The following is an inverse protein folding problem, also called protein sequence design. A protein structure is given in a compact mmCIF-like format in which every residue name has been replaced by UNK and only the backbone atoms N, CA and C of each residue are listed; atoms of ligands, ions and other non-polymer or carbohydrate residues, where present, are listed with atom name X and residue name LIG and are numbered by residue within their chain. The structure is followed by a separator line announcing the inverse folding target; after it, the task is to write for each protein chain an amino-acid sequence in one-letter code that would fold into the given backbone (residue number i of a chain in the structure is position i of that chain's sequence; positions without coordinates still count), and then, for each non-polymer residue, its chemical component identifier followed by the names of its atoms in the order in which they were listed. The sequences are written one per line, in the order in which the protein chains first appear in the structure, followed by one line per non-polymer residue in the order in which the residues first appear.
data_IF_348425352650
#
_entry.id   IF_348425352650
#
_cell.length_a   1.000
_cell.length_b   1.000
_cell.length_c   1.000
_cell.angle_alpha   90.00
_cell.angle_beta   90.00
_cell.angle_gamma   90.00
#
_symmetry.space_group_name_H-M   'P 1'
#
loop_
_entity.id
_entity.type
_entity.pdbx_description
1 polymer ?
#
# COMPACT_ATOMS: atom_id res chain seq x y z
N UNK A 1 16.64 -2.93 -18.71
CA UNK A 1 16.39 -3.31 -17.18
C UNK A 1 16.02 -4.48 -16.55
N UNK A 2 17.02 -4.82 -15.62
CA UNK A 2 16.85 -5.92 -15.34
C UNK A 2 16.20 -5.98 -13.84
N UNK A 3 14.95 -5.50 -13.26
CA UNK A 3 14.31 -4.97 -12.11
C UNK A 3 13.59 -6.37 -11.58
N UNK A 4 14.18 -6.60 -10.45
CA UNK A 4 13.57 -7.87 -9.12
C UNK A 4 13.30 -7.25 -8.03
N UNK A 5 11.85 -7.43 -8.01
CA UNK A 5 11.26 -6.82 -6.54
C UNK A 5 11.48 -8.33 -5.61
N UNK A 6 11.73 -8.09 -4.77
CA UNK A 6 11.64 -8.43 -3.43
C UNK A 6 10.73 -8.50 -2.91
N UNK A 7 9.34 -9.32 -2.22
CA UNK A 7 8.17 -9.23 -2.07
C UNK A 7 7.19 -10.24 -1.42
N UNK A 8 6.00 -10.03 -1.28
CA UNK A 8 5.33 -10.80 -0.85
C UNK A 8 3.60 -10.17 -1.53
N UNK A 9 3.24 -10.91 -2.62
CA UNK A 9 1.73 -10.34 -3.38
C UNK A 9 1.02 -9.74 -2.00
N UNK A 10 0.81 -10.26 -1.41
CA UNK A 10 -0.23 -10.10 -0.08
C UNK A 10 0.10 -9.27 1.10
N UNK A 11 0.99 -8.27 0.89
CA UNK A 11 1.75 -7.44 1.62
C UNK A 11 1.14 -5.98 0.83
N UNK A 12 1.04 -5.19 1.54
CA UNK A 12 -0.03 -4.13 1.72
C UNK A 12 1.56 -3.12 1.19
N UNK A 13 2.38 -2.80 1.19
CA UNK A 13 3.90 -2.01 0.74
C UNK A 13 4.18 -2.73 -0.18
N UNK A 14 3.97 -3.78 -0.77
CA UNK A 14 4.82 -4.63 -2.00
C UNK A 14 3.24 -4.23 -2.99
N UNK A 15 2.25 -4.57 -2.35
CA UNK A 15 1.23 -4.33 -3.15
C UNK A 15 1.51 -2.59 -3.82
N UNK A 16 1.69 -2.07 -3.06
CA UNK A 16 1.70 -0.14 -3.43
C UNK A 16 3.01 -0.23 -4.18
N UNK A 17 4.24 -0.95 -4.37
CA UNK A 17 4.81 -1.03 -5.17
C UNK A 17 4.92 -1.49 -7.02
N UNK A 18 3.64 -2.35 -6.84
CA UNK A 18 3.31 -3.41 -7.46
C UNK A 18 2.07 -2.46 -8.91
N UNK A 19 1.19 -1.71 -8.21
CA UNK A 19 0.16 -0.63 -8.59
C UNK A 19 0.86 0.55 -9.33
N UNK A 20 2.08 0.99 -8.93
CA UNK A 20 3.23 1.77 -9.21
C UNK A 20 3.91 1.17 -10.70
N UNK A 21 4.05 0.21 -10.51
CA UNK A 21 4.86 -0.85 -11.81
C UNK A 21 3.45 -1.11 -12.96
N UNK A 22 2.52 -1.30 -13.21
CA UNK A 22 1.54 -1.22 -13.32
C UNK A 22 0.69 -0.15 -13.69
N UNK A 23 0.69 1.24 -13.64
CA UNK A 23 0.72 2.20 -13.81
C UNK A 23 1.93 3.24 -14.72
N UNK A 24 3.21 2.47 -14.25
CA UNK A 24 3.88 2.71 -15.39
C UNK A 24 4.41 2.07 -16.43
N UNK A 25 3.63 0.79 -16.56
CA UNK A 25 3.83 -0.09 -17.74
C UNK A 25 5.42 -0.58 -17.73
N UNK A 26 6.39 -0.40 -16.78
CA UNK A 26 7.53 -1.16 -16.74
C UNK A 26 7.57 -2.32 -16.07
N UNK A 27 8.20 -3.57 -16.70
CA UNK A 27 8.61 -4.99 -16.88
C UNK A 27 9.55 -4.94 -14.97
N UNK A 28 8.87 -6.37 -14.65
CA UNK A 28 9.63 -6.20 -13.68
C UNK A 28 9.69 -8.22 -13.46
N UNK A 29 10.65 -8.84 -12.82
CA UNK A 29 10.38 -10.08 -12.32
C UNK A 29 10.34 -9.78 -10.57
N UNK A 30 9.63 -10.88 -9.85
CA UNK A 30 9.36 -11.20 -8.52
C UNK A 30 10.68 -12.16 -7.89
N UNK A 31 10.80 -11.92 -7.18
CA UNK A 31 11.39 -12.60 -5.89
C UNK A 31 10.41 -12.79 -4.57
N UNK A 32 9.69 -13.76 -4.24
CA UNK A 32 8.70 -14.38 -3.05
C UNK A 32 9.42 -14.47 -2.08
N UNK A 33 9.26 -13.74 -1.06
CA UNK A 33 9.91 -13.69 0.13
C UNK A 33 9.32 -14.93 1.17
N UNK A 34 9.37 -16.17 1.49
CA UNK A 34 8.72 -16.91 2.48
C UNK A 34 9.44 -17.01 3.26
N UNK A 35 9.20 -17.01 4.70
CA UNK A 35 9.68 -18.31 5.76
C UNK A 35 10.67 -17.71 6.03
N UNK A 36 11.60 -18.76 7.09
CA UNK A 36 12.92 -18.19 7.20
C UNK A 36 13.97 -18.13 6.86
N UNK A 37 14.19 -18.89 5.46
CA UNK A 37 15.06 -18.50 4.26
C UNK A 37 15.19 -17.18 3.89
N UNK A 38 13.46 -16.87 3.07
CA UNK A 38 13.26 -15.84 2.21
C UNK A 38 13.95 -14.05 3.06
N UNK A 39 13.34 -14.42 4.60
CA UNK A 39 13.66 -13.48 5.23
C UNK A 39 14.99 -13.03 5.33
N UNK A 40 16.18 -14.44 5.74
CA UNK A 40 17.56 -14.15 5.25
C UNK A 40 18.13 -13.49 4.27
N UNK A 41 17.56 -14.08 3.48
CA UNK A 41 17.86 -13.62 1.69
C UNK A 41 17.45 -11.80 2.15
N UNK A 42 16.38 -11.66 2.54
CA UNK A 42 15.97 -10.31 2.47
C UNK A 42 16.60 -9.39 3.27
N UNK A 43 17.23 -10.16 5.00
CA UNK A 43 18.06 -9.27 5.18
C UNK A 43 19.43 -9.17 4.77
N UNK A 44 20.00 -9.80 3.94
CA UNK A 44 21.27 -9.79 3.32
C UNK A 44 21.27 -8.65 2.52
N UNK A 45 20.30 -8.01 2.09
CA UNK A 45 20.07 -6.90 0.89
C UNK A 45 19.58 -5.30 2.18
N UNK A 46 18.52 -5.93 3.04
CA UNK A 46 18.16 -4.77 3.74
C UNK A 46 18.41 -5.54 5.42
N UNK A 47 19.38 -5.06 6.25
CA UNK A 47 19.37 -5.47 7.34
C UNK A 47 17.85 -5.00 8.28
N UNK A 48 17.19 -4.35 7.75
CA UNK A 48 15.83 -4.52 8.54
C UNK A 48 14.95 -5.55 8.06
N UNK A 49 15.23 -6.09 7.00
CA UNK A 49 14.44 -7.13 6.25
C UNK A 49 13.27 -7.21 6.43
N UNK A 50 12.59 -5.63 6.09
CA UNK A 50 11.06 -5.45 5.70
C UNK A 50 11.21 -5.38 4.25
N UNK A 51 10.36 -5.93 3.80
CA UNK A 51 10.10 -5.71 2.10
C UNK A 51 8.29 -4.54 1.92
N UNK A 52 8.73 -4.06 0.48
CA UNK A 52 9.38 -4.70 -0.15
C UNK A 52 10.95 -3.94 -0.21
N UNK A 53 11.63 -4.91 -0.95
CA UNK A 53 12.87 -4.01 -1.99
C UNK A 53 13.37 -4.08 -2.76
N UNK A 54 13.70 -3.08 -4.15
CA UNK A 54 13.82 -3.28 -5.18
C UNK A 54 15.03 -3.62 -5.21
N UNK A 55 15.81 -4.79 -6.27
CA UNK A 55 17.26 -4.83 -6.83
C UNK A 55 16.88 -4.42 -8.64
N UNK A 56 17.82 -3.06 -9.18
CA UNK A 56 18.04 -3.01 -10.68
C UNK A 56 19.42 -3.69 -10.19
N UNK A 57 19.50 -4.89 -11.26
CA UNK A 57 20.94 -5.71 -11.51
C UNK A 57 21.44 -4.74 -12.55
N UNK A 58 20.53 -3.85 -13.33
CA UNK A 58 21.61 -3.34 -14.76
C UNK A 58 22.18 -1.83 -14.28
N UNK A 59 21.60 -1.36 -13.06
CA UNK A 59 22.12 -0.04 -12.08
C UNK A 59 23.44 -0.45 -11.13
N UNK A 60 23.12 -2.20 -11.14
CA UNK A 60 23.78 -2.13 -9.58
C UNK A 60 23.21 -1.78 -8.29
N UNK A 61 22.30 -1.56 -7.92
CA UNK A 61 21.33 -0.87 -7.30
C UNK A 61 20.40 -1.37 -6.52
N UNK A 62 20.50 -1.72 -5.12
CA UNK A 62 19.27 -1.72 -4.13
C UNK A 62 18.28 -1.05 -3.23
N UNK A 63 17.24 -0.71 -3.46
CA UNK A 63 16.39 0.29 -2.98
C UNK A 63 15.35 -0.38 -2.18
N UNK A 64 15.36 -0.49 -0.47
CA UNK A 64 14.67 -0.54 -0.13
C UNK A 64 13.29 1.06 0.08
N UNK A 65 12.03 0.31 0.90
CA UNK A 65 11.58 1.81 0.79
C UNK A 65 10.47 2.32 -0.34
N UNK A 66 8.93 1.51 -0.14
CA UNK A 66 7.96 1.97 -0.90
C UNK A 66 7.85 3.02 -2.14
N UNK A 67 7.79 4.01 -1.03
CA UNK A 67 8.05 5.07 -1.57
C UNK A 67 9.02 5.43 -2.52
N UNK A 68 10.62 5.16 -1.78
CA UNK A 68 11.65 5.66 -2.71
C UNK A 68 11.67 4.66 -4.03
N UNK A 69 11.40 3.64 -3.99
CA UNK A 69 11.08 2.67 -5.14
C UNK A 69 10.64 3.42 -6.29
N UNK A 70 9.03 3.73 -5.52
CA UNK A 70 8.22 4.50 -6.84
C UNK A 70 9.16 5.40 -7.27
N UNK A 71 9.39 6.31 -6.24
CA UNK A 71 10.24 7.59 -7.09
C UNK A 71 11.03 7.05 -8.04
N UNK A 72 11.95 6.09 -7.63
CA UNK A 72 13.25 5.87 -8.77
C UNK A 72 12.41 5.41 -9.95
N UNK A 73 11.44 4.49 -10.01
CA UNK A 73 10.45 3.74 -11.10
C UNK A 73 9.61 5.11 -12.07
N UNK A 74 9.81 6.44 -11.38
CA UNK A 74 9.43 7.61 -11.96
C UNK A 74 10.27 7.75 -13.40
N UNK A 75 11.75 7.90 -12.43
CA UNK A 75 12.78 8.26 -13.29
C UNK A 75 13.17 7.04 -14.60
N UNK A 76 12.54 6.45 -14.17
CA UNK A 76 12.76 4.89 -15.61
C UNK A 76 11.88 5.63 -16.24
N UNK A 77 10.83 5.92 -16.04
CA UNK A 77 9.34 6.27 -16.84
C UNK A 77 9.25 7.45 -17.23
N UNK A 78 9.86 8.44 -17.35
CA UNK A 78 10.35 10.18 -18.15
C UNK A 78 8.93 10.51 -18.84
N UNK A 79 8.31 9.27 -19.89
CA UNK A 79 7.15 9.94 -20.61
C UNK A 79 5.95 8.75 -20.00
N UNK A 80 6.36 8.73 -19.05
CA UNK A 80 4.98 7.61 -18.15
C UNK A 80 4.15 8.68 -17.86
N UNK A 81 3.28 8.54 -16.90
CA UNK A 81 1.81 9.44 -15.92
C UNK A 81 2.82 9.28 -14.62
N UNK A 82 2.65 10.58 -14.48
CA UNK A 82 3.58 11.42 -13.45
C UNK A 82 2.88 10.78 -12.01
N UNK A 83 3.60 9.89 -11.49
CA UNK A 83 3.08 9.41 -10.20
C UNK A 83 3.81 10.42 -8.93
N UNK A 84 4.69 11.48 -9.61
CA UNK A 84 4.77 12.19 -8.52
C UNK A 84 4.66 13.65 -9.37
N UNK A 85 3.64 14.44 -9.30
CA UNK A 85 3.58 15.59 -10.22
C UNK A 85 5.03 16.70 -10.65
N UNK A 86 5.08 16.88 -11.53
CA UNK A 86 6.40 17.89 -11.75
C UNK A 86 6.19 19.52 -11.03
N UNK A 87 5.23 19.83 -10.95
CA UNK A 87 4.14 21.21 -10.03
C UNK A 87 5.44 20.65 -8.46
N UNK A 88 5.62 21.17 -8.32
CA UNK A 88 6.25 21.37 -6.41
C UNK A 88 5.15 21.52 -5.44
N UNK A 89 3.80 22.20 -5.35
CA UNK A 89 2.93 22.50 -4.53
C UNK A 89 2.40 20.87 -4.77
N UNK A 90 1.78 20.26 -5.90
CA UNK A 90 1.51 19.24 -6.22
C UNK A 90 2.18 18.38 -6.09
N UNK A 91 3.12 17.82 -6.30
CA UNK A 91 4.33 17.01 -5.69
C UNK A 91 4.29 17.19 -4.07
N UNK A 92 4.02 18.07 -3.31
CA UNK A 92 4.30 18.06 -1.42
C UNK A 92 2.65 17.59 -1.23
N UNK A 93 1.55 17.75 -2.31
CA UNK A 93 0.26 16.94 -1.75
C UNK A 93 0.65 15.31 -2.13
N UNK A 94 0.84 15.02 -2.70
CA UNK A 94 1.30 13.66 -3.45
C UNK A 94 1.85 12.88 -2.14
N UNK A 95 3.02 13.68 -2.02
CA UNK A 95 4.10 12.81 -0.49
C UNK A 95 3.18 12.73 0.54
N UNK A 96 3.02 14.19 0.96
CA UNK A 96 1.68 14.34 2.24
C UNK A 96 0.67 13.09 2.41
N UNK A 97 0.20 13.20 0.96
CA UNK A 97 -1.09 11.67 1.34
C UNK A 97 -1.05 10.20 1.10
N UNK A 98 0.45 10.43 0.40
CA UNK A 98 1.45 9.20 0.88
C UNK A 98 2.09 8.82 2.00
N UNK A 99 2.31 9.45 2.84
CA UNK A 99 2.40 9.34 4.07
C UNK A 99 1.46 9.53 4.79
N UNK A 100 0.39 10.07 4.90
CA UNK A 100 -0.55 10.05 5.26
C UNK A 100 -1.49 8.26 5.21
N UNK A 101 -1.62 7.87 4.15
CA UNK A 101 -2.28 6.06 3.95
C UNK A 101 -0.83 5.61 4.79
N UNK A 102 0.12 5.77 4.54
CA UNK A 102 1.57 4.97 5.22
C UNK A 102 1.35 4.72 6.98
N UNK A 103 1.31 6.01 7.31
CA UNK A 103 1.12 6.27 9.30
C UNK A 103 -0.22 5.85 9.43
N UNK A 104 -1.15 6.79 9.11
CA UNK A 104 -2.54 6.85 9.70
C UNK A 104 -3.45 5.62 9.34
N UNK A 105 -3.33 5.00 8.09
CA UNK A 105 -4.05 3.84 7.76
C UNK A 105 -3.39 2.27 7.30
N UNK A 106 -2.28 2.89 6.73
CA UNK A 106 -1.30 0.69 6.98
C UNK A 106 -0.54 0.08 8.29
N UNK A 107 -0.60 1.30 8.73
CA UNK A 107 0.51 1.19 10.18
C UNK A 107 -0.80 0.59 11.36
N UNK A 108 -1.81 1.25 11.64
CA UNK A 108 -2.59 1.17 12.48
C UNK A 108 -3.40 -0.40 11.93
N UNK A 109 -4.06 -0.58 10.40
CA UNK A 109 -3.72 -1.82 10.22
C UNK A 109 -3.21 -3.08 10.66
N UNK A 110 -1.43 -2.56 10.19
CA UNK A 110 -0.37 -3.95 10.44
C UNK A 110 -0.79 -4.53 12.28
N UNK A 111 -0.93 -2.97 13.19
CA UNK A 111 -1.12 -2.81 14.45
C UNK A 111 -2.38 -4.31 14.72
N UNK A 112 -3.62 -4.14 14.25
CA UNK A 112 -4.88 -4.98 14.16
C UNK A 112 -4.52 -6.52 14.21
N UNK A 113 -3.48 -6.56 13.03
CA UNK A 113 -3.53 -7.61 12.21
C UNK A 113 -2.40 -8.14 12.84
N UNK A 114 -1.37 -7.59 13.32
CA UNK A 114 0.07 -7.99 13.79
C UNK A 114 -0.35 -8.86 15.09
N UNK A 115 -1.66 -7.72 16.19
CA UNK A 115 -1.62 -8.68 17.20
C UNK A 115 -2.48 -10.00 17.47
N UNK A 116 -3.16 -10.37 16.38
CA UNK A 116 -4.40 -11.07 16.08
C UNK A 116 -3.38 -12.44 15.44
N UNK A 117 -1.82 -12.45 15.58
CA UNK A 117 -0.58 -12.97 15.36
C UNK A 117 -0.05 -13.29 16.58
N UNK A 118 -0.24 -12.75 17.77
CA UNK A 118 0.40 -13.11 18.94
C UNK A 118 0.04 -14.32 19.82
N UNK A 119 0.77 -14.83 20.57
CA UNK A 119 0.22 -16.23 21.06
C UNK A 119 -0.90 -15.67 22.07
N UNK A 120 -1.62 -16.59 22.12
CA UNK A 120 -2.94 -16.53 23.05
C UNK A 120 -2.20 -15.97 24.91
N UNK A 121 -2.91 -14.91 25.47
CA UNK A 121 -2.39 -14.18 26.41
C UNK A 121 -1.28 -13.29 26.32
N UNK A 122 -1.01 -12.85 25.25
CA UNK A 122 0.55 -11.78 24.77
C UNK A 122 -0.37 -10.87 24.30
N UNK A 123 -1.89 -10.63 23.71
CA UNK A 123 -2.38 -9.49 22.97
C UNK A 123 -2.30 -8.06 23.74
N UNK A 124 -2.25 -6.96 22.83
CA UNK A 124 -2.57 -5.82 23.25
C UNK A 124 -3.74 -4.98 22.77
N UNK A 125 -4.71 -5.62 22.99
CA UNK A 125 -6.30 -4.78 23.69
C UNK A 125 -5.90 -3.27 23.41
N UNK A 126 -5.14 -2.76 24.16
CA UNK A 126 -5.52 -1.09 24.30
C UNK A 126 -4.89 -0.41 23.01
N UNK A 127 -3.70 -1.20 22.51
CA UNK A 127 -2.67 -0.72 21.55
C UNK A 127 -4.20 -0.98 20.37
N UNK A 128 -4.14 -1.89 20.12
CA UNK A 128 -5.88 -1.93 18.96
C UNK A 128 -6.74 -0.90 19.15
N UNK A 129 -7.36 -1.00 20.35
CA UNK A 129 -8.47 0.04 20.45
C UNK A 129 -7.59 0.95 20.01
N UNK A 130 -6.53 1.73 20.30
CA UNK A 130 -5.82 2.78 19.64
C UNK A 130 -5.66 3.03 18.32
N UNK A 131 -5.19 2.17 17.97
CA UNK A 131 -4.73 1.77 16.07
C UNK A 131 -6.70 2.05 15.40
N UNK A 132 -7.54 1.00 16.20
CA UNK A 132 -8.78 1.60 15.46
C UNK A 132 -9.48 2.97 15.65
N UNK A 133 -9.01 3.78 16.59
CA UNK A 133 -9.65 4.88 17.03
C UNK A 133 -8.58 5.59 15.87
N UNK A 134 -7.72 5.83 15.60
CA UNK A 134 -6.39 6.05 14.60
C UNK A 134 -6.97 6.16 13.46
N UNK A 135 -7.48 4.73 12.74
CA UNK A 135 -8.39 4.61 11.61
C UNK A 135 -10.01 5.46 11.27
N UNK A 136 -10.47 5.68 12.50
CA UNK A 136 -11.75 6.57 12.28
C UNK A 136 -11.52 8.13 11.86
N UNK A 137 -10.49 8.57 12.87
CA UNK A 137 -9.90 9.53 12.57
C UNK A 137 -9.54 9.77 10.98
N UNK A 138 -8.20 9.01 10.68
CA UNK A 138 -8.35 9.14 9.07
C UNK A 138 -9.09 9.02 8.06
N UNK A 139 -9.89 8.05 8.41
CA UNK A 139 -11.14 8.03 7.57
C UNK A 139 -12.01 9.33 7.50
N UNK A 140 -12.34 10.19 8.75
CA UNK A 140 -12.97 11.49 8.91
C UNK A 140 -12.23 12.51 8.20
N UNK A 141 -10.90 12.49 7.99
CA UNK A 141 -10.04 13.72 7.54
C UNK A 141 -9.56 12.96 6.20
N UNK A 142 -9.80 12.02 5.41
CA UNK A 142 -9.82 11.46 4.24
C UNK A 142 -11.08 12.17 3.74
N UNK A 143 -12.38 11.70 4.18
CA UNK A 143 -13.74 12.11 3.56
C UNK A 143 -13.59 13.57 2.93
N UNK A 144 -13.00 14.22 4.35
CA UNK A 144 -13.02 16.08 3.90
C UNK A 144 -11.94 16.51 2.95
N UNK A 145 -10.92 15.83 2.52
CA UNK A 145 -9.73 15.91 1.74
C UNK A 145 -10.71 15.38 0.67
N UNK A 146 -11.31 14.61 0.03
CA UNK A 146 -11.63 13.79 -1.28
C UNK A 146 -13.38 14.64 -0.99
N UNK A 147 -13.79 15.43 -0.80
CA UNK A 147 -15.10 16.35 -0.96
C UNK A 147 -15.02 16.85 -2.79
N UNK A 148 -14.09 17.33 -2.60
CA UNK A 148 -13.86 18.54 -3.54
C UNK A 148 -12.94 17.56 -4.91
N UNK A 149 -11.90 16.50 -4.61
CA UNK A 149 -11.25 15.87 -5.40
C UNK A 149 -11.63 14.15 -5.58
N UNK A 150 -11.22 14.45 -6.95
CA UNK A 150 -11.36 12.93 -7.47
C UNK A 150 -10.35 11.47 -6.80
N UNK A 151 -8.90 12.10 -6.75
CA UNK A 151 -7.82 11.21 -6.09
C UNK A 151 -7.15 11.99 -4.92
N UNK A 152 -6.63 11.30 -4.30
CA UNK A 152 -6.08 11.72 -2.58
C UNK A 152 -5.30 13.41 -3.36
N UNK A 153 -4.51 13.21 -3.69
CA UNK A 153 -3.77 14.22 -3.65
C UNK A 153 -4.21 15.35 -5.14
N UNK A 154 -5.15 14.77 -5.53
CA UNK A 154 -5.86 16.23 -6.42
C UNK A 154 -6.42 15.57 -7.78
N UNK A 155 -6.75 15.90 -9.26
CA UNK A 155 -7.42 15.52 -9.92
C UNK A 155 -6.73 14.39 -10.91
N UNK A 156 -5.55 14.40 -11.01
CA UNK A 156 -4.48 12.65 -10.90
C UNK A 156 -3.95 11.43 -9.91
N UNK A 157 -4.18 10.46 -10.85
CA UNK A 157 -3.39 9.21 -9.76
C UNK A 157 -2.07 9.68 -9.22
N UNK A 158 -1.94 9.64 -8.12
CA UNK A 158 -0.38 9.52 -7.80
C UNK A 158 0.32 8.81 -6.83
N UNK A 159 1.37 8.56 -6.22
CA UNK A 159 2.24 7.90 -5.31
C UNK A 159 1.09 7.71 -4.39
N UNK A 160 0.05 8.58 -3.45
CA UNK A 160 -0.55 8.43 -2.49
C UNK A 160 -1.73 7.68 -3.00
N UNK A 161 -2.49 7.11 -4.29
CA UNK A 161 -3.20 6.43 -4.61
C UNK A 161 -2.91 5.12 -4.80
N UNK A 162 -1.33 5.46 -5.04
CA UNK A 162 -0.54 3.87 -4.63
C UNK A 162 -0.78 3.51 -3.52
N UNK A 163 -0.92 4.12 -2.74
CA UNK A 163 -0.43 4.08 -0.83
C UNK A 163 -2.32 3.81 -0.45
N UNK A 164 -2.72 4.14 -0.95
CA UNK A 164 -4.40 4.10 -0.53
C UNK A 164 -4.73 2.74 -0.92
N UNK A 165 -4.63 2.53 -2.20
CA UNK A 165 -5.06 1.38 -2.56
C UNK A 165 -4.90 -0.24 -1.88
N UNK A 166 -4.07 -0.49 -1.40
CA UNK A 166 -4.16 -1.88 -0.25
C UNK A 166 -4.30 -1.37 0.78
N UNK A 167 -3.77 0.30 1.69
CA UNK A 167 -4.19 0.60 2.74
C UNK A 167 -5.83 0.27 3.06
N UNK A 168 -6.03 0.51 1.98
CA UNK A 168 -8.11 1.08 2.61
C UNK A 168 -8.74 -0.72 2.28
N UNK A 169 -7.95 -1.40 1.16
CA UNK A 169 -8.08 -2.96 0.80
C UNK A 169 -8.60 -3.64 2.57
N UNK A 170 -6.88 -3.40 2.69
CA UNK A 170 -6.89 -4.30 4.28
C UNK A 170 -7.60 -3.81 5.25
N UNK A 171 -7.55 -2.44 5.14
CA UNK A 171 -8.63 -1.92 6.48
C UNK A 171 -10.16 -2.20 6.71
N UNK A 172 -10.84 -1.99 5.14
CA UNK A 172 -12.20 -2.40 5.19
C UNK A 172 -12.22 -3.90 5.12
N UNK A 173 -11.36 -4.88 5.59
CA UNK A 173 -11.58 -6.11 5.55
C UNK A 173 -11.53 -6.24 7.39
N UNK A 174 -10.84 -5.33 8.03
CA UNK A 174 -10.41 -5.72 9.13
C UNK A 174 -11.35 -4.38 10.38
N UNK A 175 -11.29 -3.35 9.79
CA UNK A 175 -12.36 -2.13 10.50
C UNK A 175 -12.63 -0.78 9.46
N UNK A 176 -14.34 -1.26 8.94
CA UNK A 176 -14.84 -0.27 8.45
C UNK A 176 -15.13 1.26 7.88
N UNK A 177 -15.40 1.86 7.32
CA UNK A 177 -15.33 3.04 7.62
C UNK A 177 -16.70 3.17 7.71
N UNK A 178 -17.73 4.29 8.34
CA UNK A 178 -18.85 4.62 7.81
C UNK A 178 -19.63 5.05 6.57
N UNK A 179 -19.72 3.42 5.94
CA UNK A 179 -20.01 4.05 4.23
C UNK A 179 -21.08 5.26 4.05
N UNK A 180 -22.15 5.31 4.92
CA UNK A 180 -22.83 6.24 4.51
C UNK A 180 -22.27 8.10 4.92
N UNK A 181 -21.53 7.99 6.30
CA UNK A 181 -21.13 9.17 6.71
C UNK A 181 -20.32 9.70 6.11
N UNK A 182 -19.30 8.84 5.29
CA UNK A 182 -17.84 9.04 4.89
C UNK A 182 -17.90 8.18 3.08
N UNK A 183 -19.37 9.17 2.53
CA UNK A 183 -19.32 8.86 1.23
C UNK A 183 -18.40 8.87 0.25
N UNK A 184 -17.42 10.11 0.18
CA UNK A 184 -16.49 10.38 -0.12
C UNK A 184 -15.29 9.25 -0.49
N UNK A 185 -14.89 9.01 0.86
CA UNK A 185 -14.61 7.63 0.83
C UNK A 185 -15.01 6.36 0.56
N UNK A 186 -15.93 6.27 0.31
CA UNK A 186 -16.86 4.82 -0.21
C UNK A 186 -16.12 5.26 -1.84
N UNK A 187 -16.89 6.23 -2.33
CA UNK A 187 -16.62 6.90 -3.79
C UNK A 187 -15.10 6.12 -4.16
N UNK A 188 -14.51 7.04 -3.26
CA UNK A 188 -12.87 6.28 -3.63
C UNK A 188 -12.52 5.23 -3.44
N UNK A 189 -12.58 4.57 -2.72
CA UNK A 189 -12.62 3.24 -2.93
C UNK A 189 -12.99 2.25 -3.67
N UNK A 190 -14.31 2.88 -4.20
CA UNK A 190 -14.59 2.26 -5.38
C UNK A 190 -13.89 2.41 -6.56
N UNK A 191 -13.41 3.62 -7.09
CA UNK A 191 -12.61 4.54 -8.18
C UNK A 191 -10.91 3.90 -8.06
N UNK A 192 -10.87 3.80 -6.82
CA UNK A 192 -9.41 2.52 -6.35
C UNK A 192 -9.98 1.28 -7.04
N UNK A 193 -10.75 0.46 -6.82
CA UNK A 193 -10.32 -0.73 -7.10
C UNK A 193 -11.57 -1.38 -8.61
N UNK A 194 -11.96 -0.23 -9.33
CA UNK A 194 -11.88 -0.18 -10.53
C UNK A 194 -10.86 0.28 -11.24
N UNK A 195 -9.70 0.70 -10.98
CA UNK A 195 -8.48 0.70 -11.52
C UNK A 195 -7.86 -0.33 -12.01
N UNK A 196 -7.51 -0.74 -13.39
CA UNK A 196 -6.51 -1.77 -13.87
C UNK A 196 -5.64 -1.97 -13.37
N UNK A 197 -4.49 -1.15 -12.67
CA UNK A 197 -3.37 -1.31 -11.71
C UNK A 197 -3.33 -2.19 -10.83
N UNK A 198 -4.52 -1.26 -10.16
CA UNK A 198 -5.21 -2.05 -8.34
C UNK A 198 -6.07 -2.97 -8.81
N UNK A 199 -6.80 -3.53 -9.84
CA UNK A 199 -7.97 -4.53 -9.57
C UNK A 199 -6.54 -6.11 -9.85
N UNK A 200 -5.77 -5.64 -10.64
CA UNK A 200 -4.75 -6.55 -11.10
C UNK A 200 -4.28 -6.80 -9.77
N UNK A 201 -3.91 -5.83 -8.85
CA UNK A 201 -2.75 -6.82 -7.75
C UNK A 201 -3.78 -6.99 -6.66
N UNK A 202 -5.11 -6.88 -6.51
CA UNK A 202 -6.10 -7.04 -6.14
C UNK A 202 -6.48 -8.59 -6.18
N UNK A 203 -6.16 -9.00 -7.89
CA UNK A 203 -6.62 -10.55 -8.21
C UNK A 203 -5.26 -11.56 -8.24
N UNK A 204 -3.68 -10.71 -8.03
CA UNK A 204 -2.92 -11.71 -7.93
C UNK A 204 -2.57 -12.23 -6.25
N UNK A 205 -2.83 -10.71 -5.60
CA UNK A 205 -3.34 -11.32 -4.28
C UNK A 205 -4.02 -12.40 -3.72
N UNK A 206 -5.09 -12.51 -4.27
CA UNK A 206 -6.02 -13.94 -4.07
C UNK A 206 -6.05 -15.03 -3.45
N UNK A 207 -5.24 -15.34 -4.62
CA UNK A 207 -4.34 -16.68 -4.04
C UNK A 207 -4.01 -16.68 -2.70
N UNK A 208 -3.55 -16.06 -2.05
CA UNK A 208 -3.03 -15.76 -0.58
C UNK A 208 -3.56 -15.21 0.60
N UNK A 209 -4.98 -15.01 0.15
CA UNK A 209 -6.09 -14.66 1.23
C UNK A 209 -5.74 -15.53 1.90
N UNK A 210 -6.42 -17.02 2.34
CA UNK A 210 -6.22 -18.02 3.22
C UNK A 210 -5.22 -17.74 4.66
N UNK A 211 -3.85 -16.89 4.13
CA UNK A 211 -2.94 -16.44 4.53
C UNK A 211 -3.29 -15.15 5.85
N UNK A 212 -4.59 -14.71 6.11
CA UNK A 212 -4.96 -13.27 6.29
C UNK A 212 -5.53 -14.12 7.74
N UNK A 213 -5.10 -13.61 8.95
CA UNK A 213 -5.56 -14.12 9.67
C UNK A 213 -6.51 -14.15 10.80
N UNK A 214 -7.15 -12.76 10.38
CA UNK A 214 -8.63 -12.44 10.69
C UNK A 214 -9.96 -13.03 9.59
N UNK A 215 -10.81 -13.01 9.93
CA UNK A 215 -11.82 -13.49 9.12
C UNK A 215 -12.13 -12.48 8.40
N UNK A 216 -12.11 -13.04 7.12
CA UNK A 216 -12.45 -12.33 5.29
C UNK A 216 -14.08 -12.02 5.19
N UNK A 217 -14.45 -11.04 5.13
CA UNK A 217 -15.52 -10.34 4.45
C UNK A 217 -16.03 -11.05 3.00
N UNK A 218 -17.05 -11.66 3.19
CA UNK A 218 -18.03 -12.01 2.13
C UNK A 218 -18.11 -11.55 1.55
N UNK A 219 -18.25 -10.04 1.39
CA UNK A 219 -18.46 -8.98 0.63
C UNK A 219 -17.27 -8.46 -0.61
N UNK A 220 -16.25 -8.65 0.11
CA UNK A 220 -15.07 -8.43 -0.30
C UNK A 220 -14.30 -9.52 -1.10
N UNK A 221 -13.55 -8.76 -2.84
CA UNK A 221 -13.00 -9.91 -3.50
C UNK A 221 -11.85 -10.51 -2.98
#
# INVERSE_FOLDING_TARGET
MSLVLYEHPFAAFCQKVRVAFYELDIPFTTHLVEGAEGRAELAALWPIASMPVLRDESAGLTLPESTAIIEYLGDLAPDGPALIPADRADALQARLWDRFFDQYVAIPMQKIVGDSLRPEGHGDPDGVAEARSTLDDAYTALDVQLASRQWAAGAAFTVADCAAAPALFYTRAIHRWDEDGQANVTRYFRDLMARASVARVVEEGRRYRELFPLPWPADMP
#
